data_IF_458685552316
#
_entry.id   IF_458685552316
#
_cell.length_a   1.000
_cell.length_b   1.000
_cell.length_c   1.000
_cell.angle_alpha   90.00
_cell.angle_beta   90.00
_cell.angle_gamma   90.00
#
_symmetry.space_group_name_H-M   'P 1'
#
loop_
_entity.id
_entity.type
_entity.pdbx_description
1 polymer ?
#
# COMPACT_ATOMS: atom_id res chain seq x y z
N UNK A 1 -2.01 -13.82 -5.71
CA UNK A 1 -3.42 -13.50 -5.92
C UNK A 1 -3.27 -11.96 -6.24
N UNK A 2 -4.40 -11.58 -6.52
CA UNK A 2 -4.55 -10.33 -7.47
C UNK A 2 -4.21 -8.93 -6.55
N UNK A 3 -4.11 -9.23 -5.17
CA UNK A 3 -3.23 -8.29 -4.14
C UNK A 3 -2.34 -8.77 -3.82
N UNK A 4 -0.91 -8.72 -4.13
CA UNK A 4 0.40 -9.08 -4.21
C UNK A 4 0.97 -7.95 -3.18
N UNK A 5 1.72 -8.21 -1.78
CA UNK A 5 1.84 -6.98 -0.77
C UNK A 5 2.77 -6.34 -1.49
N UNK A 6 3.15 -4.96 -0.93
CA UNK A 6 4.42 -3.57 -1.37
C UNK A 6 5.63 -4.92 0.04
N UNK A 7 6.46 -5.26 -0.62
CA UNK A 7 7.44 -5.84 0.04
C UNK A 7 8.32 -4.80 0.04
N UNK A 8 9.63 -5.31 1.39
CA UNK A 8 10.50 -4.37 0.94
C UNK A 8 11.99 -5.24 1.88
N UNK A 9 13.18 -4.95 1.32
CA UNK A 9 14.13 -5.46 2.49
C UNK A 9 14.88 -4.59 3.55
N UNK A 10 14.33 -3.24 3.20
CA UNK A 10 14.62 -2.11 4.15
C UNK A 10 13.52 -1.33 4.93
N UNK A 11 14.19 -0.84 5.79
CA UNK A 11 12.97 0.00 6.63
C UNK A 11 12.73 1.28 5.44
N UNK A 12 11.05 1.72 5.62
CA UNK A 12 10.42 2.60 4.52
C UNK A 12 11.23 4.08 5.31
N UNK A 13 11.03 5.29 4.07
CA UNK A 13 10.86 6.18 4.19
C UNK A 13 10.38 6.97 3.57
N UNK A 14 9.23 8.46 3.79
CA UNK A 14 8.31 8.96 3.51
C UNK A 14 9.12 9.91 2.53
N UNK A 15 8.73 9.76 0.78
CA UNK A 15 9.50 11.23 0.10
C UNK A 15 8.66 12.19 -0.24
N UNK A 16 8.66 13.36 -0.44
CA UNK A 16 7.89 14.59 -1.19
C UNK A 16 7.11 14.89 0.22
N UNK A 17 5.78 14.97 -0.19
CA UNK A 17 4.79 15.80 0.56
C UNK A 17 4.14 14.32 1.40
N UNK A 18 4.48 13.30 1.32
CA UNK A 18 3.74 12.38 1.99
C UNK A 18 4.05 12.51 3.37
N UNK A 19 2.54 12.36 4.12
CA UNK A 19 2.73 12.64 5.66
C UNK A 19 1.99 11.74 6.52
N UNK A 20 1.66 10.36 5.63
CA UNK A 20 1.34 9.36 5.92
C UNK A 20 2.46 8.75 7.06
N UNK A 21 2.57 7.68 8.16
CA UNK A 21 2.88 7.17 9.25
C UNK A 21 3.48 5.79 8.25
N UNK A 22 4.68 5.89 7.72
CA UNK A 22 5.24 4.09 6.95
C UNK A 22 5.76 3.42 7.77
N UNK A 23 5.79 2.52 7.95
CA UNK A 23 6.36 1.14 8.95
C UNK A 23 6.73 -0.06 7.90
N UNK A 24 6.71 -0.89 8.50
CA UNK A 24 7.23 -2.38 8.20
C UNK A 24 6.49 -2.95 9.25
N UNK A 25 5.77 -4.63 8.46
CA UNK A 25 5.47 -5.61 9.47
C UNK A 25 6.34 -7.08 8.90
N UNK A 26 6.61 -7.98 9.80
CA UNK A 26 7.29 -9.15 9.40
C UNK A 26 6.06 -10.23 9.26
N UNK A 27 5.78 -10.59 7.91
CA UNK A 27 5.10 -11.85 7.75
C UNK A 27 4.97 -13.17 8.16
N UNK A 28 4.20 -14.16 7.89
CA UNK A 28 4.54 -15.03 8.57
C UNK A 28 6.03 -16.06 8.07
N UNK A 29 5.94 -16.25 6.48
CA UNK A 29 6.79 -16.60 5.66
C UNK A 29 7.95 -15.58 5.59
N UNK A 30 8.62 -14.57 7.00
CA UNK A 30 9.59 -13.81 7.26
C UNK A 30 9.55 -12.83 6.21
N UNK A 31 8.75 -12.46 5.02
CA UNK A 31 9.20 -11.26 3.96
C UNK A 31 8.58 -9.89 4.88
N UNK A 32 9.11 -8.66 4.80
CA UNK A 32 8.96 -7.46 5.18
C UNK A 32 7.70 -7.01 4.33
N UNK A 33 6.67 -6.98 4.99
CA UNK A 33 5.88 -5.86 3.75
C UNK A 33 6.04 -4.25 4.93
N UNK A 34 5.29 -3.42 3.56
CA UNK A 34 5.20 -1.81 4.13
C UNK A 34 3.71 -1.84 4.77
N UNK A 35 3.94 -0.60 5.65
CA UNK A 35 2.49 -0.85 5.96
C UNK A 35 2.62 1.11 6.49
N UNK A 36 1.07 1.70 5.37
CA UNK A 36 0.76 3.01 5.51
C UNK A 36 -0.39 3.02 6.79
N UNK A 37 0.29 4.31 7.84
CA UNK A 37 -0.82 4.12 9.07
C UNK A 37 -1.65 3.07 9.74
N UNK A 38 -0.45 1.98 10.18
CA UNK A 38 -0.65 0.56 10.14
C UNK A 38 -1.14 -0.09 9.68
N UNK A 39 -1.68 0.23 8.39
CA UNK A 39 -2.47 -0.88 7.11
C UNK A 39 -1.49 -1.35 6.85
N UNK A 40 -1.38 -2.62 6.14
CA UNK A 40 -0.77 -3.31 4.93
C UNK A 40 -1.03 -2.89 3.71
N UNK A 41 -0.03 -2.37 3.65
CA UNK A 41 0.03 -1.63 1.79
C UNK A 41 0.01 -3.18 0.72
N UNK A 42 -0.71 -3.19 -0.41
CA UNK A 42 -0.48 -3.93 -1.35
C UNK A 42 -0.92 -3.41 -3.03
N UNK A 43 -0.25 -4.11 -3.99
CA UNK A 43 -0.24 -3.60 -5.38
C UNK A 43 -1.63 -4.39 -5.70
N UNK A 44 -2.32 -3.71 -6.84
CA UNK A 44 -3.36 -4.24 -7.63
C UNK A 44 -2.53 -4.90 -9.04
N UNK A 45 -2.75 -6.84 -9.35
CA UNK A 45 -1.81 -7.35 -10.28
C UNK A 45 -2.38 -6.75 -11.85
N UNK A 46 -3.36 -6.17 -12.01
CA UNK A 46 -3.46 -5.23 -13.42
C UNK A 46 -3.03 -3.49 -13.60
N UNK A 47 -2.50 -3.34 -12.40
CA UNK A 47 -1.86 -2.21 -12.15
C UNK A 47 -0.63 -2.05 -13.41
N UNK A 48 -0.16 -1.21 -14.34
CA UNK A 48 1.40 -1.29 -14.97
C UNK A 48 1.73 0.03 -14.98
N UNK A 49 1.52 1.08 -15.06
CA UNK A 49 1.87 2.09 -15.08
C UNK A 49 1.60 3.02 -14.14
N UNK A 50 2.26 4.52 -13.89
CA UNK A 50 2.01 5.12 -12.74
C UNK A 50 0.84 5.94 -12.81
N UNK A 51 0.12 6.14 -11.58
CA UNK A 51 -1.19 6.83 -11.77
C UNK A 51 -2.28 5.35 -12.01
N UNK A 52 -1.98 4.38 -12.30
CA UNK A 52 -2.86 3.46 -12.56
C UNK A 52 -3.47 3.11 -11.19
N UNK A 53 -4.89 2.42 -10.81
CA UNK A 53 -5.54 2.58 -10.56
C UNK A 53 -7.07 1.86 -10.46
N UNK A 54 -6.72 0.61 -10.62
CA UNK A 54 -7.62 -0.19 -11.30
C UNK A 54 -7.85 -1.07 -10.07
N UNK A 55 -7.44 -1.33 -9.09
CA UNK A 55 -7.72 -1.78 -7.76
C UNK A 55 -9.12 -1.05 -7.04
N UNK A 56 -9.22 0.14 -7.44
CA UNK A 56 -9.43 1.41 -6.01
C UNK A 56 -11.16 0.81 -5.98
N UNK A 57 -12.16 0.45 -4.76
CA UNK A 57 -13.17 0.54 -4.40
C UNK A 57 -13.29 -0.87 -5.13
N UNK A 58 -12.79 -1.78 -5.35
CA UNK A 58 -13.03 -3.27 -5.69
C UNK A 58 -13.57 -3.92 -4.28
N UNK A 59 -14.81 -4.64 -4.51
CA UNK A 59 -15.52 -4.93 -3.60
C UNK A 59 -15.89 -4.23 -2.07
N UNK A 60 -15.81 -3.02 -2.53
CA UNK A 60 -15.74 -1.72 -1.48
C UNK A 60 -15.12 -1.88 -0.03
N UNK A 61 -13.87 -2.85 -0.68
CA UNK A 61 -12.96 -2.58 0.70
C UNK A 61 -11.64 -2.55 0.70
N UNK A 62 -11.24 -2.60 -0.97
CA UNK A 62 -9.82 -2.15 -1.29
C UNK A 62 -9.46 -0.95 -1.76
N UNK A 63 -8.99 0.41 -1.32
CA UNK A 63 -8.82 1.63 -1.20
C UNK A 63 -7.63 1.78 -1.83
N UNK A 64 -6.86 2.98 -2.46
CA UNK A 64 -6.18 3.43 -2.62
C UNK A 64 -5.68 4.60 -1.33
N UNK A 65 -4.12 4.57 -1.13
CA UNK A 65 -3.51 5.38 -0.18
C UNK A 65 -3.70 6.94 -0.72
N UNK A 66 -4.11 7.98 0.83
CA UNK A 66 -3.83 9.29 -0.52
C UNK A 66 -2.38 9.44 0.52
N UNK A 67 -2.02 10.60 0.19
CA UNK A 67 -0.71 11.42 0.63
C UNK A 67 -0.56 11.29 2.56
N UNK A 68 -1.58 11.57 3.29
CA UNK A 68 -1.92 11.40 4.60
C UNK A 68 -1.99 9.87 4.96
N UNK A 69 -1.91 8.91 4.18
CA UNK A 69 -1.98 7.84 4.58
C UNK A 69 -4.16 7.34 4.82
N UNK A 70 -4.91 8.37 4.31
CA UNK A 70 -6.23 7.97 4.25
C UNK A 70 -6.17 7.11 3.04
N UNK A 71 -7.85 6.28 3.69
CA UNK A 71 -8.33 5.56 2.50
C UNK A 71 -9.20 7.13 1.33
N UNK A 72 -8.82 7.05 0.02
CA UNK A 72 -9.35 7.80 -0.79
C UNK A 72 -10.56 7.43 -1.03
N UNK A 73 -11.90 7.56 -0.52
CA UNK A 73 -12.75 7.17 -0.75
C UNK A 73 -13.91 8.53 -1.46
N UNK A 74 -14.78 7.73 -2.39
CA UNK A 74 -15.52 8.95 -2.92
C UNK A 74 -16.76 9.29 -2.31
#
# INVERSE_FOLDING_TARGET
GAWPPLLTDYGVVALGDITAELGTITRDDGTMQVTVNGFPAYYWQNDSAEGDTGGQARGNVWWVFGEDGTAIRN
#
